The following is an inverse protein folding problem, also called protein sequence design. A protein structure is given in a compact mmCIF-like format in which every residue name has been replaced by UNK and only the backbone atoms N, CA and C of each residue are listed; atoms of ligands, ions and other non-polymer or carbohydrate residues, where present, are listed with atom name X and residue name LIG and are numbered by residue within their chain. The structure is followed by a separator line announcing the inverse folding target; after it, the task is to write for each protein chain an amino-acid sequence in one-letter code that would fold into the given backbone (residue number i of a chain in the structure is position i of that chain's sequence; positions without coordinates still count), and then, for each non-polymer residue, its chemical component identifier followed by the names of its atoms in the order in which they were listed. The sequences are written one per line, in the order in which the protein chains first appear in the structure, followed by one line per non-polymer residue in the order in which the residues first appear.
data_IF_593963253489
#
_entry.id   IF_593963253489
#
_cell.length_a   1.000
_cell.length_b   1.000
_cell.length_c   1.000
_cell.angle_alpha   90.00
_cell.angle_beta   90.00
_cell.angle_gamma   90.00
#
_symmetry.space_group_name_H-M   'P 1'
#
loop_
_entity.id
_entity.type
_entity.pdbx_description
1 polymer ?
#
# COMPACT_ATOMS: atom_id res chain seq x y z
N UNK A 1 -1.44 -44.93 12.74
CA UNK A 1 -0.97 -43.66 11.48
C UNK A 1 -1.29 -42.80 12.20
N UNK A 2 -0.04 -41.95 12.94
CA UNK A 2 -0.25 -40.69 12.42
C UNK A 2 0.07 -39.84 11.26
N UNK A 3 -1.28 -38.74 10.99
CA UNK A 3 -1.60 -38.01 10.10
C UNK A 3 -0.45 -37.07 9.80
N UNK A 4 0.73 -36.66 9.26
CA UNK A 4 1.68 -35.82 8.84
C UNK A 4 0.81 -34.64 8.58
N UNK A 5 0.87 -33.28 9.56
CA UNK A 5 0.44 -32.45 9.32
C UNK A 5 0.76 -32.28 7.92
N UNK A 6 -0.69 -31.59 7.14
CA UNK A 6 -0.43 -30.96 5.86
C UNK A 6 0.34 -30.02 5.81
N UNK A 7 1.67 -29.99 4.57
CA UNK A 7 2.31 -28.51 4.84
C UNK A 7 1.14 -27.23 4.59
N UNK A 8 1.33 -26.66 5.49
CA UNK A 8 0.46 -25.54 5.07
C UNK A 8 0.94 -24.75 4.00
N UNK A 9 0.45 -24.97 2.97
CA UNK A 9 0.16 -23.66 1.95
C UNK A 9 0.52 -22.24 1.96
N UNK A 10 1.86 -22.12 1.68
CA UNK A 10 1.69 -20.32 2.02
C UNK A 10 0.89 -19.78 1.26
N UNK A 11 0.10 -18.95 1.93
CA UNK A 11 -1.03 -18.48 1.23
C UNK A 11 -0.15 -16.40 1.26
N UNK A 12 -0.98 -15.72 -0.05
CA UNK A 12 -0.65 -14.34 0.09
C UNK A 12 -1.70 -13.49 0.32
N UNK A 13 -1.91 -12.79 1.58
CA UNK A 13 -3.37 -12.39 2.25
C UNK A 13 -2.97 -10.71 1.95
N UNK A 14 -1.75 -9.95 1.81
CA UNK A 14 -1.38 -8.79 1.40
C UNK A 14 -0.44 -8.50 0.82
N UNK A 15 -0.83 -7.53 -0.30
CA UNK A 15 0.68 -7.15 -0.78
C UNK A 15 0.46 -5.71 -1.07
N UNK A 16 1.50 -5.30 -1.05
CA UNK A 16 2.24 -3.40 -1.03
C UNK A 16 2.89 -2.88 -1.98
N UNK A 17 2.43 -2.26 -2.75
CA UNK A 17 3.03 -1.80 -4.27
C UNK A 17 3.65 -0.69 -4.16
N UNK A 18 4.70 -0.45 -5.03
CA UNK A 18 5.17 0.86 -4.91
C UNK A 18 5.53 1.22 -6.20
N UNK A 19 4.86 2.23 -7.35
CA UNK A 19 4.39 2.15 -8.21
C UNK A 19 5.11 3.23 -9.00
N UNK A 20 6.70 2.87 -9.03
CA UNK A 20 7.55 3.45 -9.56
C UNK A 20 8.24 3.29 -11.12
N UNK A 21 8.32 4.58 -11.82
CA UNK A 21 9.14 4.62 -13.26
C UNK A 21 7.91 5.72 -14.33
N UNK A 22 6.60 5.99 -13.67
CA UNK A 22 5.65 6.62 -14.29
C UNK A 22 6.64 7.61 -15.47
N UNK A 23 7.38 9.02 -14.40
CA UNK A 23 8.08 10.07 -15.12
C UNK A 23 8.78 9.09 -16.37
N UNK A 24 9.66 8.15 -15.75
CA UNK A 24 10.69 7.58 -16.94
C UNK A 24 10.12 7.01 -18.16
N UNK A 25 8.78 6.48 -17.88
CA UNK A 25 7.93 5.92 -19.18
C UNK A 25 7.74 6.88 -20.14
N UNK A 26 7.17 8.46 -19.24
CA UNK A 26 6.88 8.92 -20.35
C UNK A 26 8.35 9.62 -20.99
N UNK A 27 9.26 9.73 -20.49
CA UNK A 27 10.35 10.67 -21.04
C UNK A 27 10.94 9.66 -21.78
N UNK A 28 11.31 8.53 -21.94
CA UNK A 28 11.50 7.22 -22.68
C UNK A 28 10.77 7.80 -24.07
N UNK A 29 9.81 8.36 -23.98
CA UNK A 29 8.61 8.00 -25.03
C UNK A 29 8.41 9.18 -25.65
N UNK A 30 9.17 10.65 -25.16
CA UNK A 30 9.25 12.00 -25.74
C UNK A 30 8.08 12.55 -24.99
N UNK A 31 7.22 11.77 -24.03
CA UNK A 31 6.00 12.82 -23.63
C UNK A 31 6.27 13.32 -22.41
N UNK A 32 5.73 14.47 -22.17
CA UNK A 32 5.41 14.81 -20.66
C UNK A 32 5.38 13.64 -19.61
N UNK A 33 6.02 14.05 -18.56
CA UNK A 33 6.18 13.29 -17.55
C UNK A 33 4.36 12.54 -16.87
N UNK A 34 3.81 13.93 -17.35
CA UNK A 34 2.14 13.10 -16.48
C UNK A 34 1.14 11.98 -17.19
N UNK A 35 1.66 12.26 -18.70
CA UNK A 35 1.83 11.37 -19.45
C UNK A 35 1.54 9.89 -18.72
N UNK A 36 2.95 9.72 -17.79
CA UNK A 36 2.90 8.68 -17.38
C UNK A 36 2.64 8.24 -16.24
N UNK A 37 1.73 9.10 -15.70
CA UNK A 37 0.91 9.17 -14.11
C UNK A 37 -0.78 8.90 -14.74
N UNK A 38 -0.40 9.40 -15.85
CA UNK A 38 -2.15 9.21 -16.50
C UNK A 38 -2.32 7.25 -16.94
N UNK A 39 -1.22 6.79 -18.09
CA UNK A 39 -0.65 5.69 -18.26
C UNK A 39 -0.92 4.80 -16.90
N UNK A 40 0.11 5.40 -16.01
CA UNK A 40 0.11 4.64 -14.63
C UNK A 40 -1.25 3.93 -13.95
N UNK A 41 -2.21 5.39 -14.77
CA UNK A 41 -3.55 4.99 -13.54
C UNK A 41 -4.43 4.19 -14.38
N UNK A 42 -4.04 3.63 -15.42
CA UNK A 42 -5.18 3.17 -16.41
C UNK A 42 -4.56 1.47 -16.04
N UNK A 43 -2.82 1.30 -16.22
CA UNK A 43 -2.16 0.02 -15.61
C UNK A 43 -2.92 -0.30 -13.52
N UNK A 44 -3.20 0.52 -12.83
CA UNK A 44 -4.27 0.30 -11.82
C UNK A 44 -4.91 -0.37 -11.61
N UNK A 45 -6.26 0.28 -12.53
CA UNK A 45 -7.74 -0.06 -13.14
C UNK A 45 -7.57 -1.66 -13.77
N UNK A 46 -6.43 -1.68 -14.46
CA UNK A 46 -6.29 -2.80 -14.74
C UNK A 46 -5.92 -3.89 -14.09
N UNK A 47 -4.82 -3.43 -13.09
CA UNK A 47 -4.14 -4.27 -11.99
C UNK A 47 -5.94 -4.92 -11.07
N UNK A 48 -6.14 -3.60 -10.52
CA UNK A 48 -7.37 -4.19 -9.80
C UNK A 48 -8.43 -4.92 -10.27
N UNK A 49 -8.83 -5.30 -11.69
CA UNK A 49 -9.60 -5.56 -12.18
C UNK A 49 -9.03 -7.24 -12.25
N UNK A 50 -8.24 -7.82 -12.35
CA UNK A 50 -7.36 -8.69 -12.52
C UNK A 50 -6.69 -9.56 -11.16
N UNK A 51 -7.42 -8.85 -9.94
CA UNK A 51 -6.75 -8.94 -8.62
C UNK A 51 -7.88 -9.96 -8.40
N UNK A 52 -8.79 -9.63 -8.88
CA UNK A 52 -10.04 -10.94 -8.64
C UNK A 52 -10.25 -12.28 -8.74
N UNK A 53 -8.58 -12.76 -9.68
CA UNK A 53 -8.55 -14.04 -9.62
C UNK A 53 -7.39 -14.70 -9.26
N UNK A 54 -6.79 -13.89 -7.66
CA UNK A 54 -6.17 -13.92 -7.15
C UNK A 54 -6.87 -14.31 -5.52
N UNK A 55 -6.55 -14.85 -4.58
CA UNK A 55 -6.98 -15.07 -3.55
C UNK A 55 -6.62 -14.18 -2.52
N UNK A 56 -6.49 -12.55 -2.65
CA UNK A 56 -5.91 -11.51 -2.32
C UNK A 56 -7.08 -11.15 -1.45
N UNK A 57 -6.60 -10.57 0.28
CA UNK A 57 -7.37 -10.00 0.63
C UNK A 57 -7.58 -8.19 1.02
N UNK A 58 -6.03 -7.89 1.03
CA UNK A 58 -5.29 -6.72 1.16
C UNK A 58 -4.46 -6.41 -0.35
N UNK A 59 -5.17 -5.08 -0.91
CA UNK A 59 -3.34 -4.32 -1.44
C UNK A 59 -3.16 -2.83 -0.81
N UNK A 60 -1.72 -2.07 -0.62
CA UNK A 60 -1.51 -1.03 -0.37
C UNK A 60 -0.47 -0.50 -1.53
N UNK A 61 -0.84 0.59 -1.68
CA UNK A 61 -0.89 1.60 -3.04
C UNK A 61 0.09 2.54 -2.35
N UNK A 62 1.15 3.04 -2.73
CA UNK A 62 2.07 3.75 -2.55
C UNK A 62 1.69 4.71 -3.79
N UNK A 63 0.95 5.77 -3.60
CA UNK A 63 0.59 6.87 -4.65
C UNK A 63 1.37 8.04 -4.17
N UNK A 64 1.39 8.43 -3.43
CA UNK A 64 1.58 9.77 -3.23
C UNK A 64 2.69 10.18 -1.72
N UNK A 65 4.06 10.64 -1.84
CA UNK A 65 4.59 10.81 -0.61
C UNK A 65 4.77 12.08 -0.30
N UNK A 66 4.46 12.16 0.92
CA UNK A 66 5.10 13.57 1.86
C UNK A 66 6.30 14.66 0.89
N UNK A 67 7.32 13.70 0.74
CA UNK A 67 8.80 13.98 0.10
C UNK A 67 8.18 14.71 -1.42
N UNK A 68 6.77 13.87 -2.14
CA UNK A 68 6.86 14.60 -3.91
C UNK A 68 6.05 15.95 -3.57
N UNK A 69 6.04 16.54 -2.37
CA UNK A 69 5.79 17.95 -1.67
C UNK A 69 6.91 19.14 -2.58
N UNK A 70 8.16 18.36 -2.67
CA UNK A 70 9.43 19.03 -3.14
C UNK A 70 9.59 18.89 -4.48
N UNK A 71 8.53 18.26 -5.42
CA UNK A 71 8.26 18.18 -6.84
C UNK A 71 7.85 20.04 -7.33
N UNK A 72 7.96 20.69 -8.77
CA UNK A 72 7.25 21.51 -9.20
C UNK A 72 6.06 21.42 -8.71
N UNK A 73 5.07 22.73 -8.43
CA UNK A 73 3.67 22.96 -8.01
C UNK A 73 2.82 22.39 -8.93
N UNK A 74 3.41 22.60 -10.56
CA UNK A 74 2.45 21.81 -11.61
C UNK A 74 2.32 20.35 -11.41
N UNK A 75 3.65 19.79 -11.22
CA UNK A 75 3.07 18.10 -11.55
C UNK A 75 2.17 17.90 -9.64
N UNK A 76 2.87 18.16 -8.65
CA UNK A 76 2.01 18.45 -7.17
C UNK A 76 0.52 18.37 -7.67
N UNK A 77 0.06 19.39 -8.58
CA UNK A 77 -1.07 19.62 -8.81
C UNK A 77 -1.47 18.55 -9.37
N UNK A 78 -1.09 18.49 -10.46
CA UNK A 78 -1.43 17.48 -11.96
C UNK A 78 -1.55 15.92 -10.71
N UNK A 79 -0.84 15.41 -9.87
CA UNK A 79 -1.09 14.50 -9.14
C UNK A 79 -2.53 14.48 -8.49
N UNK A 80 -2.70 15.43 -7.59
CA UNK A 80 -4.02 15.86 -6.93
C UNK A 80 -5.37 15.69 -7.98
N UNK A 81 -5.35 15.90 -9.13
CA UNK A 81 -6.12 15.92 -10.09
C UNK A 81 -6.10 14.11 -10.38
N UNK A 82 -5.26 13.49 -10.28
CA UNK A 82 -5.29 12.06 -10.37
C UNK A 82 -5.84 11.62 -9.60
N UNK A 83 -5.57 11.91 -8.49
CA UNK A 83 -6.51 11.10 -7.08
C UNK A 83 -8.11 11.64 -7.02
N UNK A 84 -8.36 13.00 -7.55
CA UNK A 84 -9.95 13.25 -7.60
C UNK A 84 -10.21 12.54 -8.79
N UNK A 85 -9.70 12.30 -10.04
CA UNK A 85 -10.45 11.34 -11.46
C UNK A 85 -10.56 10.19 -10.97
N UNK A 86 -9.52 9.06 -10.02
CA UNK A 86 -9.57 8.27 -9.54
C UNK A 86 -10.79 7.87 -8.56
N UNK A 87 -11.12 8.41 -7.46
CA UNK A 87 -12.46 8.80 -6.85
C UNK A 87 -13.11 9.06 -7.47
N UNK A 88 -13.95 10.28 -8.23
CA UNK A 88 -14.72 10.46 -9.01
C UNK A 88 -15.41 9.33 -10.33
N UNK A 89 -14.55 8.76 -10.78
CA UNK A 89 -14.97 7.67 -11.99
C UNK A 89 -14.88 6.52 -11.79
N UNK A 90 -13.75 6.08 -10.65
CA UNK A 90 -13.68 4.63 -10.25
C UNK A 90 -14.83 4.14 -9.48
N UNK A 91 -14.97 5.07 -8.16
CA UNK A 91 -15.57 4.94 -7.01
C UNK A 91 -16.36 3.66 -6.76
N UNK A 92 -17.92 4.50 -8.08
CA UNK A 92 -18.67 3.44 -8.36
C UNK A 92 -18.24 1.73 -8.95
N UNK A 93 -17.32 1.95 -9.71
CA UNK A 93 -16.93 0.69 -10.36
C UNK A 93 -16.58 -0.48 -9.09
N UNK A 94 -15.73 -0.12 -8.46
CA UNK A 94 -15.03 0.03 -6.95
C UNK A 94 -15.76 -0.57 -5.96
N UNK A 95 -17.10 -0.02 -5.69
CA UNK A 95 -17.99 -0.46 -4.82
C UNK A 95 -18.83 -1.49 -5.33
N UNK A 96 -18.91 -1.62 -6.70
CA UNK A 96 -20.04 -2.90 -7.63
C UNK A 96 -19.10 -3.75 -7.36
N UNK A 97 -17.93 -3.77 -7.06
CA UNK A 97 -16.91 -4.80 -7.53
C UNK A 97 -16.73 -5.14 -5.51
N UNK A 98 -17.29 -4.77 -4.51
CA UNK A 98 -17.39 -4.81 -3.14
C UNK A 98 -15.67 -4.92 -2.49
N UNK A 99 -15.22 -3.84 -3.17
CA UNK A 99 -13.84 -3.08 -2.40
C UNK A 99 -13.88 -2.26 -1.58
N UNK A 100 -13.37 -2.47 -0.37
CA UNK A 100 -13.53 -1.45 0.57
C UNK A 100 -12.19 -0.69 0.20
N UNK A 101 -12.13 0.82 0.08
CA UNK A 101 -11.03 1.73 -0.07
C UNK A 101 -10.63 2.67 1.22
N UNK A 102 -9.53 2.65 1.57
CA UNK A 102 -9.29 3.31 2.68
C UNK A 102 -8.03 4.13 2.11
N UNK A 103 -7.89 5.52 2.31
CA UNK A 103 -6.89 6.49 2.03
C UNK A 103 -5.71 6.55 3.21
N UNK A 104 -5.23 6.33 3.40
CA UNK A 104 -3.99 6.57 4.67
C UNK A 104 -2.74 7.30 4.27
N UNK A 105 -2.26 8.49 5.39
CA UNK A 105 -1.64 9.47 5.20
C UNK A 105 -1.98 10.66 5.64
N UNK A 106 -1.09 11.74 6.18
CA UNK A 106 -1.74 13.38 6.85
C UNK A 106 -2.79 13.88 5.77
N UNK A 107 -3.59 14.87 6.41
CA UNK A 107 -4.80 15.60 5.40
C UNK A 107 -4.19 16.43 5.49
N UNK A 108 -2.68 17.09 6.11
CA UNK A 108 -1.86 18.54 5.93
C UNK A 108 -2.10 19.01 4.25
N UNK A 109 -2.06 19.90 4.21
CA UNK A 109 -2.06 20.77 2.90
C UNK A 109 -2.88 19.86 1.70
N UNK A 110 -3.64 19.20 2.05
CA UNK A 110 -4.45 18.47 1.27
C UNK A 110 -5.98 19.56 1.11
N UNK A 111 -6.40 19.77 -0.97
CA UNK A 111 -7.15 20.74 -0.57
C UNK A 111 -8.72 20.07 0.34
N UNK A 112 -9.53 21.17 0.86
CA UNK A 112 -10.87 20.60 1.38
C UNK A 112 -11.78 19.90 0.94
N UNK A 113 -12.02 19.99 -0.88
CA UNK A 113 -12.67 19.27 -1.71
C UNK A 113 -12.36 17.83 -1.56
N UNK A 114 -11.06 17.41 -1.87
CA UNK A 114 -10.39 16.52 -1.84
C UNK A 114 -10.31 15.70 -0.61
N UNK A 115 -10.51 16.56 0.56
CA UNK A 115 -10.51 16.08 1.73
C UNK A 115 -11.88 15.09 1.46
N UNK A 116 -12.98 15.90 1.29
CA UNK A 116 -14.32 15.38 1.19
C UNK A 116 -14.62 14.36 0.29
N UNK A 117 -14.38 14.17 -0.75
CA UNK A 117 -14.19 13.48 -1.39
C UNK A 117 -13.89 11.64 -1.24
N UNK A 118 -12.33 12.09 -0.51
CA UNK A 118 -12.21 11.15 -0.04
C UNK A 118 -12.97 10.26 1.31
N UNK A 119 -13.24 11.00 1.98
CA UNK A 119 -14.43 11.11 3.62
C UNK A 119 -15.31 10.36 2.58
N UNK A 120 -15.99 10.68 1.30
CA UNK A 120 -17.54 10.17 0.69
C UNK A 120 -16.39 8.62 0.53
N UNK A 121 -15.81 9.00 -0.46
CA UNK A 121 -15.32 7.13 -1.08
C UNK A 121 -15.24 5.98 0.39
N UNK A 122 -14.62 6.58 1.76
CA UNK A 122 -14.25 5.82 2.44
C UNK A 122 -15.21 5.30 3.23
N UNK A 123 -16.77 6.08 2.88
CA UNK A 123 -17.85 5.81 3.43
C UNK A 123 -18.73 5.26 3.14
N UNK A 124 -18.53 5.50 1.15
CA UNK A 124 -19.67 4.43 0.46
C UNK A 124 -19.31 3.12 0.42
N UNK A 125 -17.84 2.85 0.99
CA UNK A 125 -17.25 1.96 0.90
C UNK A 125 -16.77 0.85 2.01
N UNK A 126 -17.37 1.65 3.20
CA UNK A 126 -17.00 0.93 4.16
C UNK A 126 -17.55 -0.15 4.70
N UNK A 127 -18.81 -0.85 4.49
CA UNK A 127 -19.48 -1.99 4.65
C UNK A 127 -19.05 -3.39 2.88
N UNK A 128 -17.92 -2.52 2.38
CA UNK A 128 -17.62 -3.47 1.34
C UNK A 128 -16.77 -5.31 2.07
N UNK A 129 -16.72 -6.13 1.76
CA UNK A 129 -16.15 -6.90 2.67
C UNK A 129 -15.25 -8.03 1.32
N UNK A 130 -14.82 -7.27 0.43
CA UNK A 130 -14.10 -7.91 -0.25
C UNK A 130 -12.83 -7.27 -0.71
N UNK A 131 -12.18 -6.90 -1.48
CA UNK A 131 -11.19 -6.27 -1.40
C UNK A 131 -10.94 -5.25 -0.83
N UNK A 132 -9.46 -5.62 0.23
CA UNK A 132 -9.54 -3.75 1.25
C UNK A 132 -8.27 -3.19 0.43
N UNK A 133 -8.72 -1.92 -0.27
CA UNK A 133 -8.01 -1.61 -1.41
C UNK A 133 -7.27 0.02 -0.12
N UNK A 134 -6.14 -0.28 0.43
CA UNK A 134 -5.67 1.00 1.27
C UNK A 134 -4.44 1.73 -0.03
N UNK A 135 -4.71 3.05 0.15
CA UNK A 135 -4.28 3.58 -0.94
C UNK A 135 -3.45 4.75 0.17
N UNK A 136 -1.89 5.11 0.07
CA UNK A 136 -0.96 5.45 1.12
C UNK A 136 -0.49 6.87 0.10
N UNK A 137 -1.64 8.37 0.54
CA UNK A 137 -1.65 9.37 0.20
C UNK A 137 -1.29 10.19 0.77
N UNK A 138 -0.01 11.48 0.48
CA UNK A 138 0.47 11.98 0.96
C UNK A 138 0.71 11.61 2.65
N UNK A 139 1.45 10.28 2.16
CA UNK A 139 2.05 9.36 3.46
C UNK A 139 3.50 9.39 3.21
N UNK A 140 4.17 9.07 4.71
CA UNK A 140 5.79 8.50 5.08
C UNK A 140 5.34 8.29 6.41
N UNK A 141 6.23 7.24 6.15
CA UNK A 141 6.75 5.93 7.52
C UNK A 141 7.00 6.44 8.46
N UNK A 142 8.01 7.28 8.16
CA UNK A 142 8.59 8.57 9.61
C UNK A 142 7.23 8.97 10.01
N UNK A 143 6.63 9.94 9.52
CA UNK A 143 5.82 10.58 10.08
C UNK A 143 4.64 10.10 10.50
N UNK A 144 4.18 8.89 10.44
CA UNK A 144 3.17 7.67 10.30
C UNK A 144 3.62 7.51 11.96
N UNK A 145 4.52 6.64 12.21
CA UNK A 145 5.27 6.76 13.53
C UNK A 145 5.28 7.52 14.67
N UNK A 146 5.84 9.05 14.05
CA UNK A 146 5.35 10.08 14.60
C UNK A 146 4.50 10.51 15.10
N UNK A 147 3.15 10.18 14.51
CA UNK A 147 1.90 10.30 14.65
C UNK A 147 1.19 9.51 15.58
N UNK A 148 1.24 7.97 15.18
CA UNK A 148 1.05 7.20 16.52
C UNK A 148 1.97 7.55 17.91
N UNK A 149 3.06 7.54 17.93
CA UNK A 149 3.63 8.40 19.22
C UNK A 149 2.80 9.35 19.76
N UNK A 150 2.83 10.97 19.19
CA UNK A 150 1.92 11.28 20.15
C UNK A 150 0.38 11.39 20.25
N UNK A 151 -0.07 9.92 19.35
CA UNK A 151 -1.62 10.00 19.90
C UNK A 151 -1.27 9.12 21.13
N UNK A 152 -0.74 8.38 21.78
CA UNK A 152 -0.10 7.76 22.50
C UNK A 152 0.18 8.25 23.66
N UNK A 153 1.43 9.60 23.86
CA UNK A 153 1.56 10.01 24.60
C UNK A 153 0.30 11.04 24.66
N UNK A 154 -0.52 11.84 24.08
CA UNK A 154 -1.58 12.60 24.74
C UNK A 154 -2.67 11.39 25.56
N UNK A 155 -2.85 10.29 24.88
CA UNK A 155 -3.56 9.54 25.68
C UNK A 155 -3.24 9.12 27.20
N UNK A 156 -1.67 9.28 27.35
CA UNK A 156 -0.90 8.90 28.37
C UNK A 156 -1.36 10.09 29.13
N UNK A 157 -1.23 11.20 28.94
CA UNK A 157 -0.74 12.33 29.62
C UNK A 157 -2.50 12.67 29.98
N UNK A 158 -3.49 12.27 29.31
CA UNK A 158 -4.77 12.75 29.95
C UNK A 158 -5.21 11.07 30.69
N UNK A 159 -4.26 10.15 31.22
CA UNK A 159 -4.59 9.26 32.13
C UNK A 159 -5.56 8.26 31.37
N UNK A 160 -5.53 8.31 30.03
CA UNK A 160 -7.10 6.95 29.06
C UNK A 160 -5.76 5.69 29.18
N UNK A 161 -4.46 5.77 29.19
CA UNK A 161 -3.76 5.05 28.73
C UNK A 161 -2.37 4.71 29.87
N UNK A 162 -2.16 3.74 30.87
CA UNK A 162 -0.94 3.82 31.30
C UNK A 162 0.40 3.27 30.49
N UNK A 163 1.45 4.32 30.68
CA UNK A 163 2.56 4.02 30.01
C UNK A 163 3.34 2.72 30.16
N UNK A 164 2.99 2.19 31.42
CA UNK A 164 3.39 0.57 31.38
C UNK A 164 3.07 -0.71 30.75
N UNK A 165 1.34 0.35 30.08
CA UNK A 165 0.74 -1.12 29.45
C UNK A 165 1.22 -1.05 27.18
N UNK A 166 1.78 0.53 27.54
CA UNK A 166 2.25 0.61 25.81
C UNK A 166 3.30 -0.75 24.97
N UNK A 167 2.45 -1.65 24.27
CA UNK A 167 2.99 -2.67 23.59
C UNK A 167 3.02 -2.18 21.89
N UNK A 168 3.43 -3.53 20.97
CA UNK A 168 3.44 -3.43 19.68
C UNK A 168 1.48 -3.04 19.35
N UNK A 169 0.82 -4.07 19.94
CA UNK A 169 -1.00 -3.74 19.59
C UNK A 169 -1.27 -2.07 19.61
N UNK A 170 -1.16 -1.09 20.56
CA UNK A 170 -1.22 -0.34 20.96
C UNK A 170 -0.57 0.38 20.03
N UNK A 171 0.50 0.37 20.34
CA UNK A 171 0.87 1.24 18.81
C UNK A 171 0.87 0.68 17.77
N UNK A 172 0.73 -0.27 17.03
CA UNK A 172 -0.65 -0.37 16.03
C UNK A 172 -1.34 0.06 15.99
N UNK A 173 -2.43 -0.26 16.78
CA UNK A 173 -3.42 0.84 16.58
C UNK A 173 -3.50 2.13 16.56
N UNK A 174 -2.70 2.92 16.53
CA UNK A 174 -2.65 3.90 16.25
C UNK A 174 -2.06 4.94 15.05
N UNK A 175 -1.75 3.79 14.66
CA UNK A 175 -1.05 3.83 12.99
C UNK A 175 -2.22 4.21 12.13
N UNK A 176 -1.69 4.64 11.06
CA UNK A 176 -2.36 4.99 9.57
C UNK A 176 -3.32 3.65 9.46
N UNK A 177 -2.49 2.38 9.30
CA UNK A 177 -3.07 1.09 8.62
C UNK A 177 -3.82 0.36 9.75
N UNK A 178 -4.15 0.96 10.88
CA UNK A 178 -4.69 0.16 11.70
C UNK A 178 -5.71 -0.68 11.37
N UNK A 179 -5.83 -1.97 12.09
CA UNK A 179 -6.87 -2.95 11.48
C UNK A 179 -6.32 -3.55 10.22
N UNK A 180 -5.38 -3.39 9.33
CA UNK A 180 -4.91 -4.00 7.97
C UNK A 180 -3.37 -5.09 8.65
N UNK A 181 -3.61 -6.25 8.21
CA UNK A 181 -2.38 -7.08 8.48
C UNK A 181 -1.36 -6.69 8.00
N UNK A 182 -0.31 -6.56 8.26
CA UNK A 182 1.31 -6.01 7.00
C UNK A 182 1.09 -7.25 6.49
N UNK A 183 2.20 -6.49 5.13
CA UNK A 183 1.97 -6.78 4.10
C UNK A 183 3.02 -8.27 4.24
N UNK A 184 2.71 -8.99 3.40
CA UNK A 184 3.06 -10.76 2.84
C UNK A 184 4.37 -10.34 2.00
N UNK A 185 4.02 -9.85 0.73
CA UNK A 185 5.16 -9.10 -0.16
C UNK A 185 5.07 -7.79 -0.50
N UNK A 186 5.98 -7.07 -0.65
CA UNK A 186 6.19 -5.77 -1.23
C UNK A 186 6.75 -5.82 -2.71
N UNK A 187 6.17 -5.21 -3.77
CA UNK A 187 6.71 -5.06 -5.05
C UNK A 187 6.77 -3.76 -5.32
N UNK A 188 8.37 -3.59 -5.88
CA UNK A 188 8.40 -1.98 -6.36
C UNK A 188 8.72 -2.27 -7.54
N UNK A 189 8.34 -1.62 -8.51
CA UNK A 189 8.25 -1.14 -10.28
C UNK A 189 9.32 -0.40 -10.39
N UNK A 190 10.51 -0.01 -11.61
CA UNK A 190 11.09 0.62 -11.94
C UNK A 190 12.47 0.36 -11.21
N UNK A 191 12.95 -0.57 -11.54
CA UNK A 191 14.70 -1.08 -11.16
C UNK A 191 15.25 -0.43 -9.66
N UNK A 192 14.29 0.27 -9.12
CA UNK A 192 14.98 1.05 -7.86
C UNK A 192 14.71 -0.26 -6.75
N UNK A 193 16.03 -0.28 -5.99
CA UNK A 193 16.24 -1.39 -5.15
C UNK A 193 16.03 -0.51 -3.24
N UNK A 194 15.35 -0.09 -2.88
CA UNK A 194 14.84 1.04 -1.65
C UNK A 194 13.43 1.18 -1.69
N UNK A 195 13.00 1.24 -0.33
CA UNK A 195 11.92 1.29 0.41
C UNK A 195 11.15 2.82 0.65
N UNK A 196 11.61 3.32 0.00
CA UNK A 196 11.70 5.24 -0.13
C UNK A 196 10.36 5.58 1.09
N UNK A 197 10.52 5.29 2.46
CA UNK A 197 9.58 5.28 3.57
C UNK A 197 8.85 5.18 3.41
N UNK A 198 8.12 3.95 2.94
CA UNK A 198 6.82 3.21 2.53
C UNK A 198 6.56 2.20 3.76
N UNK A 199 5.72 2.36 4.26
CA UNK A 199 5.37 1.21 5.33
C UNK A 199 6.19 0.89 6.34
N UNK A 200 7.21 1.51 6.97
CA UNK A 200 8.42 1.35 7.50
C UNK A 200 8.20 0.37 9.11
N UNK A 201 7.04 0.66 9.76
CA UNK A 201 6.86 -0.73 11.18
C UNK A 201 6.31 -1.74 10.09
N UNK A 202 5.62 -1.77 9.24
CA UNK A 202 4.47 -2.68 9.15
C UNK A 202 5.72 -3.75 8.08
N UNK A 203 6.45 -3.43 7.50
CA UNK A 203 7.90 -3.95 6.55
C UNK A 203 8.26 -4.61 7.27
N UNK A 204 8.37 -4.44 8.62
CA UNK A 204 9.40 -5.83 9.63
C UNK A 204 9.57 -7.20 9.13
N UNK A 205 8.56 -7.71 8.38
CA UNK A 205 9.08 -9.16 8.25
C UNK A 205 8.57 -9.39 7.10
N UNK A 206 8.19 -8.24 6.11
CA UNK A 206 7.56 -8.54 4.67
C UNK A 206 8.90 -9.13 3.67
N UNK A 207 8.54 -9.77 2.80
CA UNK A 207 9.36 -10.05 1.53
C UNK A 207 9.27 -8.74 0.50
N UNK A 208 10.45 -8.60 -0.22
CA UNK A 208 10.75 -7.71 -1.61
C UNK A 208 11.23 -8.17 -2.69
N UNK A 209 10.35 -7.52 -3.11
CA UNK A 209 10.20 -8.38 -4.81
C UNK A 209 10.48 -6.49 -5.76
N UNK A 210 11.71 -6.58 -6.58
CA UNK A 210 11.73 -5.23 -7.06
C UNK A 210 11.99 -6.15 -8.59
N UNK A 211 10.87 -5.56 -9.18
CA UNK A 211 10.76 -5.44 -10.23
C UNK A 211 11.39 -4.26 -11.46
N UNK A 212 12.03 -5.11 -12.50
CA UNK A 212 12.84 -4.00 -13.37
C UNK A 212 11.83 -3.14 -14.31
N UNK A 213 10.89 -3.56 -14.56
CA UNK A 213 9.80 -2.76 -15.96
C UNK A 213 9.14 -1.76 -15.01
N UNK A 214 9.29 -0.44 -15.66
CA UNK A 214 8.46 0.53 -15.07
C UNK A 214 6.90 0.28 -14.83
N UNK A 215 6.33 1.13 -13.98
CA UNK A 215 4.66 1.29 -13.44
C UNK A 215 4.16 0.95 -14.69
N UNK A 216 3.65 1.73 -15.44
CA UNK A 216 3.00 1.71 -17.05
C UNK A 216 3.06 -0.07 -17.30
N UNK A 217 3.87 -0.06 -17.57
CA UNK A 217 4.10 -1.39 -18.03
C UNK A 217 4.24 -3.08 -17.10
N UNK A 218 3.61 -2.48 -16.21
CA UNK A 218 3.71 -3.09 -15.02
C UNK A 218 1.97 -4.44 -15.61
N UNK A 219 1.82 -5.55 -15.43
CA UNK A 219 0.93 -6.20 -15.62
C UNK A 219 0.86 -7.60 -14.74
N UNK A 220 -0.65 -8.53 -15.03
CA UNK A 220 -1.22 -9.26 -13.96
C UNK A 220 0.24 -10.54 -14.15
N UNK A 221 1.22 -10.69 -15.25
CA UNK A 221 2.12 -11.95 -15.48
C UNK A 221 2.98 -11.61 -14.50
N UNK A 222 3.55 -10.02 -14.62
CA UNK A 222 4.67 -9.22 -13.84
C UNK A 222 4.10 -9.87 -12.55
N UNK A 223 3.18 -9.55 -11.64
CA UNK A 223 2.53 -9.65 -10.52
C UNK A 223 2.71 -11.19 -10.05
N UNK A 224 2.06 -12.28 -11.51
CA UNK A 224 2.48 -13.32 -10.63
C UNK A 224 3.52 -13.73 -10.55
N UNK A 225 4.32 -13.41 -10.94
CA UNK A 225 6.12 -13.95 -11.21
C UNK A 225 6.64 -13.39 -9.88
N UNK A 226 6.32 -12.03 -9.30
CA UNK A 226 6.36 -12.02 -7.78
C UNK A 226 5.63 -12.68 -6.52
N UNK A 227 4.68 -13.28 -7.01
CA UNK A 227 3.70 -14.06 -6.59
C UNK A 227 4.32 -15.49 -6.21
N UNK A 228 4.98 -15.60 -7.12
CA UNK A 228 5.42 -17.55 -7.39
C UNK A 228 6.90 -17.06 -7.18
N UNK A 229 7.97 -16.17 -7.24
CA UNK A 229 9.09 -16.01 -6.08
C UNK A 229 8.55 -15.74 -4.76
N UNK A 230 8.03 -14.73 -4.48
CA UNK A 230 7.28 -15.23 -2.77
C UNK A 230 7.10 -16.49 -2.57
N UNK A 231 6.44 -17.61 -3.08
CA UNK A 231 5.85 -19.09 -2.68
C UNK A 231 7.44 -19.84 -2.39
N UNK A 232 8.20 -19.33 -3.52
CA UNK A 232 9.54 -20.00 -3.30
C UNK A 232 10.75 -20.08 -2.23
N UNK A 233 9.97 -18.95 -1.40
CA UNK A 233 11.12 -18.21 -0.71
C UNK A 233 10.64 -18.98 0.68
N UNK A 234 11.79 -19.28 1.59
CA UNK A 234 11.52 -19.68 3.09
C UNK A 234 11.40 -18.63 4.04
N UNK A 235 10.23 -18.51 4.90
CA UNK A 235 9.95 -17.37 5.50
C UNK A 235 10.42 -18.22 7.29
N UNK A 236 11.36 -17.82 7.96
CA UNK A 236 12.10 -18.19 8.65
C UNK A 236 11.45 -17.66 10.31
N UNK A 237 11.39 -16.46 10.39
CA UNK A 237 10.62 -15.94 11.16
C UNK A 237 11.66 -15.62 12.63
N UNK A 238 13.03 -15.56 12.63
CA UNK A 238 14.09 -16.06 13.62
C UNK A 238 14.38 -17.09 13.78
N UNK A 239 13.49 -18.51 13.33
CA UNK A 239 14.14 -19.80 13.64
C UNK A 239 14.65 -20.71 13.21
N UNK A 240 15.53 -21.49 13.64
CA UNK A 240 16.66 -22.22 13.28
C UNK A 240 15.49 -23.27 12.57
N UNK A 241 16.10 -23.43 11.24
CA UNK A 241 15.69 -24.70 10.77
C UNK A 241 17.11 -26.00 10.55
N UNK A 242 16.75 -26.83 11.94
CA UNK A 242 17.61 -27.88 12.00
C UNK A 242 17.75 -28.79 10.94
N UNK A 243 19.05 -28.22 10.07
CA UNK A 243 19.33 -29.00 8.81
C UNK A 243 19.94 -30.60 8.60
N UNK A 244 20.20 -31.31 10.26
CA UNK A 244 20.39 -32.46 10.69
C UNK A 244 19.56 -33.30 11.02
N UNK A 245 18.17 -33.63 10.39
CA UNK A 245 17.47 -34.98 10.53
C UNK A 245 17.50 -35.81 9.80
#
# INVERSE_FOLDING_TARGET
MKKNPSKNEKEINHIAIIMDGNGRWASSRGLPRYEGHLEGLKTLRKLIRDLKDFKLNYLTLFTFSIDNWKRPKEETFRLMQLLRKFISNDLSELHNNNVRVKIIGTRTNIPKDLIDLIKGAEKLTLNNTGLYLQIAFNYSGRHEIINAAKKIAVSAVNGELDPNKIDSNIFESNLYSAGVPDPDLIVRTGSEKRISNFLLWQLSYSEVYFEECLWPDFNKSKLDEAIKDFMLRSRRFGNIINEFG
#
